data_IF_832456402177
#
_entry.id   IF_832456402177
#
_cell.length_a   1.000
_cell.length_b   1.000
_cell.length_c   1.000
_cell.angle_alpha   90.00
_cell.angle_beta   90.00
_cell.angle_gamma   90.00
#
_symmetry.space_group_name_H-M   'P 1'
#
loop_
_entity.id
_entity.type
_entity.pdbx_description
1 polymer ?
#
# COMPACT_ATOMS: atom_id res chain seq x y z
N UNK A 1 -29.49 -4.22 -16.15
CA UNK A 1 -28.50 -3.43 -16.31
C UNK A 1 -28.42 -2.43 -14.66
N UNK A 2 -26.95 -2.08 -15.03
CA UNK A 2 -26.73 -1.36 -13.10
C UNK A 2 -26.14 -2.57 -12.06
N UNK A 3 -24.84 -3.17 -12.06
CA UNK A 3 -24.40 -3.71 -11.31
C UNK A 3 -22.65 -3.37 -10.72
N UNK A 4 -22.17 -2.58 -12.22
CA UNK A 4 -20.86 -2.97 -12.39
C UNK A 4 -20.15 -1.47 -11.89
N UNK A 5 -20.73 -0.49 -11.58
CA UNK A 5 -20.40 0.66 -10.88
C UNK A 5 -19.85 1.25 -9.80
N UNK A 6 -19.90 0.15 -8.80
CA UNK A 6 -19.74 0.11 -7.32
C UNK A 6 -18.03 0.13 -7.13
N UNK A 7 -17.77 -1.09 -8.13
CA UNK A 7 -16.37 -2.01 -7.54
C UNK A 7 -15.27 -1.06 -8.37
N UNK A 8 -15.60 -0.66 -9.23
CA UNK A 8 -14.23 0.62 -10.35
C UNK A 8 -14.42 1.98 -8.83
N UNK A 9 -14.83 2.26 -8.22
CA UNK A 9 -14.72 3.56 -7.37
C UNK A 9 -14.18 3.39 -6.44
N UNK A 10 -13.58 2.27 -5.65
CA UNK A 10 -12.44 2.31 -4.76
C UNK A 10 -11.30 1.99 -5.36
N UNK A 11 -10.86 2.08 -6.51
CA UNK A 11 -9.51 1.90 -7.06
C UNK A 11 -8.53 3.13 -7.11
N UNK A 12 -9.51 4.30 -7.02
CA UNK A 12 -8.61 5.48 -7.22
C UNK A 12 -9.04 6.51 -6.28
N UNK A 13 -9.31 6.40 -4.87
CA UNK A 13 -9.26 7.25 -3.71
C UNK A 13 -7.96 8.02 -3.30
N UNK A 14 -7.67 8.96 -3.28
CA UNK A 14 -6.11 9.77 -3.09
C UNK A 14 -5.79 9.48 -1.68
N UNK A 15 -5.67 8.48 -0.93
CA UNK A 15 -5.62 8.11 0.06
C UNK A 15 -4.94 6.98 0.01
N UNK A 16 -3.42 7.34 0.78
CA UNK A 16 -2.62 6.73 1.57
C UNK A 16 -2.82 5.37 1.52
N UNK A 17 -2.17 4.46 1.72
CA UNK A 17 -1.95 2.84 1.09
C UNK A 17 -0.96 2.60 1.51
N UNK A 18 -1.12 1.03 1.70
CA UNK A 18 -0.16 -0.21 1.58
C UNK A 18 -0.57 -1.31 0.60
N UNK A 19 0.17 -1.43 -0.55
CA UNK A 19 -0.30 -2.26 -1.51
C UNK A 19 0.33 -3.38 -1.27
N UNK A 20 -0.69 -4.12 -1.20
CA UNK A 20 -0.57 -5.92 -1.11
C UNK A 20 -0.64 -6.94 -2.41
N UNK A 21 0.79 -7.07 -2.19
CA UNK A 21 1.68 -7.99 -3.64
C UNK A 21 1.96 -9.34 -3.08
N UNK A 22 1.46 -10.52 -4.19
CA UNK A 22 1.64 -11.70 -3.85
C UNK A 22 2.34 -12.16 -5.19
N UNK A 23 3.37 -13.13 -4.70
CA UNK A 23 3.94 -13.69 -6.06
C UNK A 23 2.91 -14.63 -6.76
N UNK A 24 2.40 -14.47 -8.01
CA UNK A 24 1.70 -15.30 -8.56
C UNK A 24 0.15 -14.98 -8.85
N UNK A 25 -0.03 -13.82 -8.35
CA UNK A 25 -0.92 -13.03 -8.85
C UNK A 25 -1.42 -12.61 -10.28
N UNK A 26 -0.48 -12.78 -10.84
CA UNK A 26 -0.42 -12.27 -12.49
C UNK A 26 -0.12 -10.89 -12.89
N UNK A 27 -0.01 -10.34 -12.20
CA UNK A 27 0.53 -9.00 -12.45
C UNK A 27 2.24 -8.59 -11.93
N UNK A 28 2.42 -7.55 -12.46
CA UNK A 28 3.77 -6.93 -12.05
C UNK A 28 3.95 -5.49 -10.74
N UNK A 29 4.19 -6.01 -9.85
CA UNK A 29 4.08 -5.11 -8.63
C UNK A 29 4.45 -3.47 -9.01
N UNK A 30 4.76 -3.15 -9.78
CA UNK A 30 5.61 -2.02 -10.23
C UNK A 30 4.37 -1.51 -11.53
N UNK A 31 3.30 -2.12 -11.63
CA UNK A 31 1.88 -1.83 -12.68
C UNK A 31 0.68 -1.76 -11.35
N UNK A 32 0.79 -1.95 -10.42
CA UNK A 32 -0.22 -1.35 -9.36
C UNK A 32 0.01 -0.65 -8.35
N UNK A 33 1.82 -0.31 -8.19
CA UNK A 33 2.39 1.37 -7.53
C UNK A 33 1.85 2.14 -8.12
N UNK A 34 1.10 3.51 -7.56
CA UNK A 34 0.58 4.62 -7.74
C UNK A 34 0.77 5.69 -6.95
N UNK A 35 0.59 7.10 -7.07
CA UNK A 35 1.15 7.80 -6.26
C UNK A 35 0.62 7.94 -4.85
N UNK A 36 -0.44 6.99 -4.26
CA UNK A 36 -0.89 7.15 -2.88
C UNK A 36 0.16 6.00 -2.34
N UNK A 37 0.78 5.00 -2.85
CA UNK A 37 0.95 3.76 -2.17
C UNK A 37 2.48 3.92 -1.27
N UNK A 38 2.34 3.93 -0.09
CA UNK A 38 3.32 3.98 0.81
C UNK A 38 4.46 3.39 1.02
N UNK A 39 3.87 2.27 0.68
CA UNK A 39 4.80 0.94 0.50
C UNK A 39 4.19 -0.61 0.11
N UNK A 40 5.13 -1.39 -0.64
CA UNK A 40 4.34 -2.78 -0.45
C UNK A 40 4.57 -3.54 0.47
N UNK A 41 3.32 -4.41 0.87
CA UNK A 41 3.53 -5.45 1.45
C UNK A 41 3.84 -6.85 0.35
N UNK A 42 4.98 -7.68 0.56
CA UNK A 42 4.68 -8.78 -0.30
C UNK A 42 5.33 -9.92 0.08
N UNK A 43 5.11 -10.91 -0.18
CA UNK A 43 5.80 -12.68 0.15
C UNK A 43 7.13 -12.97 -0.56
N UNK A 44 7.45 -12.21 -1.35
CA UNK A 44 8.24 -12.07 -2.11
C UNK A 44 9.55 -11.11 -1.93
N UNK A 45 10.76 -11.32 -2.14
CA UNK A 45 11.80 -9.80 -2.51
C UNK A 45 11.43 -9.16 -3.69
N UNK A 46 11.19 -8.18 -3.91
CA UNK A 46 11.01 -7.36 -4.62
C UNK A 46 11.92 -6.03 -4.82
N UNK A 47 12.51 -5.53 -5.60
CA UNK A 47 13.35 -4.19 -6.15
C UNK A 47 12.51 -3.00 -6.71
N UNK A 48 11.89 -2.06 -5.87
CA UNK A 48 11.07 -1.15 -6.08
C UNK A 48 11.86 -0.04 -5.26
N UNK A 49 11.19 1.76 -5.68
CA UNK A 49 11.36 2.40 -5.21
C UNK A 49 10.96 3.28 -3.86
N UNK A 50 9.75 1.91 -3.32
CA UNK A 50 9.52 1.72 -1.94
C UNK A 50 9.69 1.08 -1.86
N UNK A 51 9.41 1.31 0.05
CA UNK A 51 9.94 0.14 0.78
C UNK A 51 8.84 -1.07 0.77
N UNK A 52 9.74 -1.81 0.95
CA UNK A 52 8.86 -3.46 0.68
C UNK A 52 9.10 -3.96 2.32
N UNK A 53 7.82 -4.51 2.58
CA UNK A 53 6.97 -5.13 3.69
C UNK A 53 7.47 -6.49 3.47
N UNK A 54 7.66 -7.24 4.62
CA UNK A 54 7.51 -8.62 4.80
C UNK A 54 5.77 -9.42 4.94
N UNK A 55 5.23 -9.30 4.25
CA UNK A 55 3.55 -9.59 4.22
C UNK A 55 3.39 -10.71 5.74
N UNK A 56 4.11 -11.47 5.64
CA UNK A 56 4.26 -12.07 7.00
C UNK A 56 4.61 -12.11 7.87
N UNK A 57 5.29 -10.49 8.35
CA UNK A 57 5.49 -10.19 9.25
C UNK A 57 4.63 -8.88 10.11
N UNK A 58 3.55 -9.16 10.47
CA UNK A 58 2.22 -7.96 10.76
C UNK A 58 3.19 -7.09 11.82
N UNK A 59 3.95 -7.08 12.74
CA UNK A 59 4.92 -6.44 13.73
C UNK A 59 5.55 -5.26 12.65
N UNK A 60 5.94 -5.81 11.58
CA UNK A 60 6.67 -4.47 11.05
C UNK A 60 5.69 -3.88 10.03
N UNK A 61 4.80 -4.36 9.43
CA UNK A 61 3.47 -3.71 9.15
C UNK A 61 2.89 -2.39 10.31
N UNK A 62 2.46 -3.02 11.22
CA UNK A 62 1.97 -2.40 12.03
C UNK A 62 2.77 -1.21 12.78
N UNK A 63 4.22 -1.38 12.57
CA UNK A 63 5.43 -0.19 12.86
C UNK A 63 5.54 0.66 12.41
N UNK A 64 5.49 0.30 10.77
CA UNK A 64 5.32 0.90 9.68
C UNK A 64 4.23 2.23 9.82
N UNK A 65 3.01 1.16 9.73
CA UNK A 65 1.52 2.18 9.89
C UNK A 65 1.87 3.55 11.44
N UNK A 66 2.78 2.94 12.15
CA UNK A 66 2.79 3.91 13.49
C UNK A 66 3.66 5.25 13.18
N UNK A 67 4.60 4.83 12.18
CA UNK A 67 5.78 5.65 11.87
C UNK A 67 5.18 6.64 11.16
N UNK A 68 4.52 6.07 9.63
CA UNK A 68 3.91 7.07 9.14
C UNK A 68 2.75 7.65 9.74
N UNK A 69 1.89 7.30 10.68
CA UNK A 69 1.08 7.93 11.70
C UNK A 69 1.83 9.65 12.29
N UNK A 70 2.63 9.27 12.69
CA UNK A 70 3.36 10.08 13.94
C UNK A 70 3.98 11.20 12.65
N UNK A 71 4.53 11.00 11.59
CA UNK A 71 5.13 11.56 10.28
C UNK A 71 3.79 12.61 10.18
N UNK A 72 2.81 12.06 9.90
CA UNK A 72 1.59 12.50 9.60
C UNK A 72 1.08 13.47 10.38
N UNK A 73 0.81 13.36 11.63
CA UNK A 73 0.36 14.40 12.87
C UNK A 73 1.19 15.21 13.25
N UNK A 74 2.65 15.42 12.78
CA UNK A 74 3.70 15.89 13.51
C UNK A 74 3.75 17.14 12.39
N UNK A 75 2.63 17.26 11.63
CA UNK A 75 2.58 18.84 10.87
C UNK A 75 1.37 19.88 11.11
N UNK A 76 0.37 18.96 12.63
CA UNK A 76 -0.86 19.66 12.87
C UNK A 76 -0.56 20.65 14.03
N UNK A 77 0.07 20.46 14.69
CA UNK A 77 0.94 21.35 16.09
C UNK A 77 1.95 21.60 16.06
N UNK A 78 2.79 22.54 15.35
CA UNK A 78 3.61 23.80 15.83
C UNK A 78 2.85 25.34 15.59
#
# INVERSE_FOLDING_TARGET
MYWNQQAERFKHEPVDKILLYRHGSGRDATALVDADTLAVATDTPLTLALPCLDLNQPAQIAAFIRDWLRRRTGSAGD
#
